data_IF_901330087785
#
_entry.id   IF_901330087785
#
_cell.length_a   1.000
_cell.length_b   1.000
_cell.length_c   1.000
_cell.angle_alpha   90.00
_cell.angle_beta   90.00
_cell.angle_gamma   90.00
#
_symmetry.space_group_name_H-M   'P 1'
#
loop_
_entity.id
_entity.type
_entity.pdbx_description
1 polymer ?
#
# COMPACT_ATOMS: atom_id res chain seq x y z
N UNK A 1 -11.51 26.39 8.37
CA UNK A 1 -10.56 25.71 8.79
C UNK A 1 -10.00 26.08 10.69
N UNK A 2 -10.26 25.01 11.51
CA UNK A 2 -9.82 25.73 12.95
C UNK A 2 -8.14 26.11 12.94
N UNK A 3 -7.66 27.55 13.20
CA UNK A 3 -6.08 27.72 13.44
C UNK A 3 -5.91 26.39 13.97
N UNK A 4 -6.49 26.47 15.46
CA UNK A 4 -5.49 25.95 16.44
C UNK A 4 -4.98 24.11 16.25
N UNK A 5 -6.24 23.49 14.95
CA UNK A 5 -5.41 22.20 14.90
C UNK A 5 -4.79 22.38 13.50
N UNK A 6 -4.47 23.69 12.66
CA UNK A 6 -3.19 23.74 12.37
C UNK A 6 -2.34 24.20 12.72
N UNK A 7 -2.31 24.49 13.83
CA UNK A 7 -1.05 24.58 14.67
C UNK A 7 -0.48 23.33 15.46
N UNK A 8 -1.19 22.33 15.93
CA UNK A 8 -1.57 21.16 16.28
C UNK A 8 -0.70 20.14 15.12
N UNK A 9 -1.00 20.46 13.68
CA UNK A 9 -0.55 19.44 12.96
C UNK A 9 1.02 20.08 12.95
N UNK A 10 1.23 21.40 12.62
CA UNK A 10 3.00 21.93 12.20
C UNK A 10 3.27 21.28 13.73
N UNK A 11 3.05 21.22 15.09
CA UNK A 11 3.62 20.87 16.16
C UNK A 11 3.83 19.31 15.84
N UNK A 12 2.84 18.69 15.26
CA UNK A 12 2.88 17.01 14.88
C UNK A 12 4.35 17.16 14.40
N UNK A 13 4.41 18.11 13.12
CA UNK A 13 6.18 17.66 12.02
C UNK A 13 6.98 18.31 12.60
N UNK A 14 7.37 18.90 13.67
CA UNK A 14 8.12 19.89 14.31
C UNK A 14 8.59 18.25 15.18
N UNK A 15 7.87 18.06 16.16
CA UNK A 15 7.93 16.97 17.07
C UNK A 15 8.93 15.30 16.09
N UNK A 16 7.71 15.47 14.66
CA UNK A 16 8.82 14.23 14.03
C UNK A 16 10.16 14.78 13.32
N UNK A 17 10.26 15.87 12.89
CA UNK A 17 12.10 16.70 12.82
C UNK A 17 12.59 16.02 13.99
N UNK A 18 12.77 16.74 15.33
CA UNK A 18 12.92 17.19 16.24
C UNK A 18 13.60 15.39 16.90
N UNK A 19 12.53 14.42 16.66
CA UNK A 19 12.40 13.05 16.95
C UNK A 19 13.85 12.22 16.21
N UNK A 20 13.47 12.83 14.72
CA UNK A 20 14.76 12.14 13.69
C UNK A 20 15.73 12.70 13.81
N UNK A 21 15.98 13.95 14.29
CA UNK A 21 17.42 14.32 14.44
C UNK A 21 17.80 13.57 16.11
N UNK A 22 16.93 12.94 16.85
CA UNK A 22 17.56 12.90 18.18
C UNK A 22 17.81 13.77 19.41
N UNK A 23 17.06 14.92 19.17
CA UNK A 23 16.60 16.05 20.13
C UNK A 23 15.11 16.19 20.97
N UNK A 24 14.58 14.86 20.62
CA UNK A 24 13.42 15.05 21.15
C UNK A 24 13.04 13.13 21.48
N UNK A 25 13.03 13.06 22.84
CA UNK A 25 12.23 11.56 23.17
C UNK A 25 11.73 10.96 22.59
N UNK A 26 11.58 9.49 22.07
CA UNK A 26 10.17 8.92 21.72
C UNK A 26 9.04 9.30 22.38
N UNK A 27 9.33 9.02 23.71
CA UNK A 27 8.00 8.87 24.72
C UNK A 27 7.15 10.91 24.43
N UNK A 28 7.91 11.81 24.43
CA UNK A 28 7.33 13.17 24.12
C UNK A 28 6.64 13.22 22.84
N UNK A 29 7.48 12.67 21.85
CA UNK A 29 6.94 12.51 19.99
C UNK A 29 5.63 11.68 20.05
N UNK A 30 5.57 10.72 21.05
CA UNK A 30 4.56 9.78 20.75
C UNK A 30 3.00 10.33 21.81
N UNK A 31 3.07 10.98 22.15
CA UNK A 31 2.10 11.71 23.14
C UNK A 31 2.00 12.98 22.37
N UNK A 32 2.76 13.85 21.73
CA UNK A 32 2.56 14.46 20.81
C UNK A 32 1.71 14.39 19.97
N UNK A 33 2.28 13.20 18.93
CA UNK A 33 1.54 12.40 17.97
C UNK A 33 -0.32 12.49 18.70
N UNK A 34 -0.18 11.60 19.77
CA UNK A 34 -1.75 11.18 20.06
C UNK A 34 -2.88 12.37 20.52
N UNK A 35 -1.80 12.93 21.25
CA UNK A 35 -2.36 14.69 21.43
C UNK A 35 -3.34 15.16 20.02
N UNK A 36 -2.62 15.23 19.03
CA UNK A 36 -2.65 16.04 17.79
C UNK A 36 -4.16 15.02 17.08
N UNK A 37 -3.90 13.58 17.44
CA UNK A 37 -4.95 12.82 16.79
C UNK A 37 -6.03 12.81 17.23
N UNK A 38 -5.93 12.89 18.26
CA UNK A 38 -7.33 13.17 19.42
C UNK A 38 -8.42 14.24 19.12
N UNK A 39 -7.36 15.61 19.32
CA UNK A 39 -7.68 16.64 18.96
C UNK A 39 -8.58 17.10 17.35
N UNK A 40 -7.86 16.28 16.50
CA UNK A 40 -8.40 15.84 14.97
C UNK A 40 -9.75 15.38 15.40
N UNK A 41 -9.56 14.19 15.77
CA UNK A 41 -10.51 13.25 15.76
C UNK A 41 -12.37 14.08 16.96
N UNK A 42 -11.66 15.11 17.77
CA UNK A 42 -12.98 15.52 18.53
C UNK A 42 -13.46 16.94 17.77
N UNK A 43 -12.05 17.90 17.14
CA UNK A 43 -13.26 18.67 16.45
C UNK A 43 -13.86 18.21 14.72
N UNK A 44 -13.16 16.78 14.29
CA UNK A 44 -14.13 16.38 13.26
C UNK A 44 -15.47 15.59 14.06
N UNK A 45 -15.39 15.17 14.72
CA UNK A 45 -16.87 14.49 15.50
C UNK A 45 -17.60 15.58 16.02
N UNK A 46 -17.33 17.11 16.21
CA UNK A 46 -18.06 17.90 16.54
C UNK A 46 -18.71 18.92 15.39
N UNK A 47 -17.89 18.86 14.20
CA UNK A 47 -18.06 19.17 12.58
C UNK A 47 -19.33 18.31 12.21
N UNK A 48 -19.24 17.29 12.18
CA UNK A 48 -20.36 16.52 11.66
C UNK A 48 -21.63 16.48 12.89
N UNK A 49 -21.52 16.57 13.97
CA UNK A 49 -22.78 16.19 15.08
C UNK A 49 -23.37 18.01 14.62
N UNK A 50 -22.52 19.02 14.47
CA UNK A 50 -22.89 20.65 13.74
C UNK A 50 -23.65 19.90 12.45
N UNK A 51 -23.32 19.20 11.49
CA UNK A 51 -24.28 19.39 10.34
C UNK A 51 -24.99 18.06 10.51
N UNK A 52 -25.41 17.11 11.07
CA UNK A 52 -26.30 16.53 11.26
C UNK A 52 -27.22 17.04 12.32
N UNK A 53 -26.71 18.10 12.96
CA UNK A 53 -28.59 18.70 13.59
C UNK A 53 -28.95 19.59 12.83
N UNK A 54 -27.97 20.41 11.77
CA UNK A 54 -28.72 21.53 10.93
C UNK A 54 -29.14 21.01 9.59
N UNK A 55 -29.27 19.68 9.64
CA UNK A 55 -29.65 19.10 8.01
C UNK A 55 -31.17 19.60 7.79
N UNK A 56 -31.73 19.38 8.54
CA UNK A 56 -33.24 20.63 8.51
C UNK A 56 -33.33 21.51 7.66
N UNK A 57 -32.35 22.40 8.49
CA UNK A 57 -32.32 24.19 7.86
C UNK A 57 -31.20 24.13 6.88
N UNK A 58 -29.96 23.14 7.23
CA UNK A 58 -29.15 23.47 5.66
C UNK A 58 -28.49 21.90 5.47
N UNK A 59 -29.34 21.37 4.37
CA UNK A 59 -29.62 20.28 3.70
C UNK A 59 -28.18 19.96 2.73
N UNK A 60 -27.78 20.94 1.65
CA UNK A 60 -26.93 21.11 0.82
C UNK A 60 -25.54 20.99 1.79
N UNK A 61 -25.17 21.67 3.00
CA UNK A 61 -24.02 20.97 3.55
C UNK A 61 -23.73 19.99 3.93
N UNK A 62 -24.54 19.01 4.35
CA UNK A 62 -25.17 17.41 4.94
C UNK A 62 -24.18 16.86 3.81
N UNK A 63 -24.98 17.34 2.46
CA UNK A 63 -24.87 15.90 1.33
C UNK A 63 -23.35 16.62 0.57
N UNK A 64 -23.03 17.67 0.59
CA UNK A 64 -21.73 17.97 0.21
C UNK A 64 -20.78 17.53 1.31
N UNK A 65 -20.43 17.28 2.77
CA UNK A 65 -19.70 16.99 2.68
C UNK A 65 -19.76 14.97 2.82
N UNK A 66 -20.77 14.66 2.56
CA UNK A 66 -20.88 13.07 2.57
C UNK A 66 -20.50 12.78 1.20
N UNK A 67 -20.86 13.63 -0.04
CA UNK A 67 -20.23 13.64 -1.36
C UNK A 67 -18.74 13.84 -1.10
N UNK A 68 -17.94 14.39 -0.36
CA UNK A 68 -16.49 14.89 0.02
C UNK A 68 -16.19 13.53 0.42
N UNK A 69 -16.61 12.95 1.43
CA UNK A 69 -16.20 11.88 2.25
C UNK A 69 -16.18 10.14 1.28
N UNK A 70 -17.48 10.98 0.44
CA UNK A 70 -17.35 9.14 -0.93
C UNK A 70 -15.86 9.19 -1.71
N UNK A 71 -15.73 10.95 -2.28
CA UNK A 71 -14.72 10.49 -3.28
C UNK A 71 -13.58 9.82 -2.46
N UNK A 72 -13.07 8.71 -3.25
CA UNK A 72 -11.87 8.68 -2.95
C UNK A 72 -10.58 9.13 -3.59
N UNK A 73 -9.56 9.42 -2.78
CA UNK A 73 -8.45 10.54 -2.64
C UNK A 73 -7.97 9.95 -4.00
N UNK A 74 -7.75 10.59 -4.83
CA UNK A 74 -6.16 10.40 -5.86
C UNK A 74 -5.71 9.76 -5.51
N UNK A 75 -5.17 8.30 -5.54
CA UNK A 75 -4.31 7.68 -5.41
C UNK A 75 -2.63 8.11 -5.73
N UNK A 76 -2.42 8.24 -6.69
CA UNK A 76 -1.61 8.94 -7.29
C UNK A 76 -1.64 10.22 -6.94
N UNK A 77 -0.06 10.77 -6.29
CA UNK A 77 -0.08 12.26 -5.85
C UNK A 77 0.58 12.58 -7.23
N UNK A 78 1.32 13.69 -7.41
CA UNK A 78 1.93 14.32 -8.36
C UNK A 78 3.45 13.60 -9.07
N UNK A 79 3.38 13.31 -10.16
CA UNK A 79 4.61 12.34 -10.38
C UNK A 79 5.09 13.15 -11.35
N UNK A 80 6.46 13.01 -11.46
CA UNK A 80 7.39 13.70 -12.73
C UNK A 80 7.63 12.32 -13.65
N UNK A 81 7.56 13.24 -14.74
CA UNK A 81 7.94 12.73 -15.88
C UNK A 81 9.39 12.48 -16.29
N UNK A 82 10.13 12.17 -17.20
CA UNK A 82 11.63 12.00 -17.97
C UNK A 82 11.79 13.02 -18.21
N UNK A 83 10.79 13.68 -18.50
CA UNK A 83 11.17 15.64 -19.40
C UNK A 83 11.21 16.47 -18.21
N UNK A 84 11.07 16.24 -16.88
CA UNK A 84 11.37 16.95 -15.19
C UNK A 84 9.40 18.09 -15.13
N UNK A 85 8.36 17.29 -16.01
CA UNK A 85 6.89 17.97 -16.13
C UNK A 85 6.71 17.35 -15.08
N UNK A 86 5.26 18.65 -14.13
CA UNK A 86 4.64 17.76 -13.09
C UNK A 86 3.41 17.29 -13.71
N UNK A 87 2.87 16.24 -13.95
CA UNK A 87 1.97 15.05 -13.96
C UNK A 87 0.77 15.09 -13.40
N UNK A 88 -0.06 15.90 -13.67
CA UNK A 88 -1.09 15.47 -12.75
C UNK A 88 -2.47 15.21 -13.45
N UNK A 89 -2.73 15.13 -14.69
CA UNK A 89 -3.31 14.22 -15.29
C UNK A 89 -3.62 12.52 -14.85
N UNK A 90 -4.45 11.99 -14.79
CA UNK A 90 -4.44 10.14 -14.30
C UNK A 90 -4.04 9.59 -15.39
N UNK A 91 -4.70 10.03 -16.81
CA UNK A 91 -3.95 9.07 -17.79
C UNK A 91 -2.31 9.23 -18.01
N UNK A 92 -1.97 10.61 -18.27
CA UNK A 92 -0.19 10.83 -18.41
C UNK A 92 0.25 10.34 -17.06
N UNK A 93 -0.32 10.23 -15.83
CA UNK A 93 0.29 9.31 -14.31
C UNK A 93 0.32 7.38 -15.02
N UNK A 94 -0.50 7.25 -15.42
CA UNK A 94 -0.27 5.84 -16.09
C UNK A 94 0.50 5.71 -17.38
N UNK A 95 0.94 6.35 -18.20
CA UNK A 95 2.30 6.20 -19.00
C UNK A 95 3.31 6.76 -18.54
N UNK A 96 3.45 7.20 -17.41
CA UNK A 96 4.60 7.37 -16.75
C UNK A 96 4.85 6.54 -15.94
N UNK A 97 4.42 5.54 -15.37
CA UNK A 97 4.28 4.51 -14.18
C UNK A 97 4.37 3.19 -15.58
N UNK A 98 3.88 3.27 -16.86
CA UNK A 98 4.47 2.07 -17.20
C UNK A 98 5.25 1.96 -18.28
N UNK A 99 5.38 3.32 -18.67
CA UNK A 99 7.27 3.23 -19.10
C UNK A 99 8.21 3.34 -17.98
N UNK A 100 8.10 3.41 -16.70
CA UNK A 100 9.13 2.85 -16.18
C UNK A 100 9.01 1.70 -16.04
N UNK A 101 7.67 1.03 -15.47
CA UNK A 101 8.10 -0.88 -15.31
C UNK A 101 8.51 -1.63 -16.71
N UNK A 102 8.25 -1.19 -17.71
CA UNK A 102 8.91 -1.45 -18.83
C UNK A 102 10.17 -1.06 -19.30
N UNK A 103 10.84 -0.22 -18.45
CA UNK A 103 12.18 0.27 -18.53
C UNK A 103 13.29 -0.65 -17.60
N UNK A 104 12.34 -0.72 -16.49
CA UNK A 104 12.68 -2.02 -15.55
C UNK A 104 13.06 -3.24 -16.22
N UNK A 105 12.02 -3.81 -16.74
CA UNK A 105 11.58 -5.44 -17.13
C UNK A 105 12.37 -5.27 -18.97
N UNK A 106 12.97 -4.15 -19.27
CA UNK A 106 13.87 -4.01 -20.56
C UNK A 106 15.11 -4.01 -19.99
N UNK A 107 15.71 -5.30 -18.98
CA UNK A 107 17.10 -5.28 -18.89
C UNK A 107 18.05 -6.04 -20.11
N UNK A 108 18.71 -4.66 -20.43
CA UNK A 108 19.97 -5.10 -22.12
C UNK A 108 20.14 -6.75 -21.74
N UNK A 109 19.59 -7.23 -22.87
CA UNK A 109 20.28 -8.73 -23.39
C UNK A 109 21.78 -7.92 -23.17
N UNK A 110 22.49 -8.16 -22.63
CA UNK A 110 23.86 -7.45 -22.97
C UNK A 110 24.59 -9.00 -23.87
N UNK A 111 25.45 -8.28 -25.25
CA UNK A 111 25.76 -9.50 -26.42
C UNK A 111 26.85 -10.22 -26.11
N UNK A 112 26.15 -11.84 -25.57
CA UNK A 112 27.26 -12.68 -25.93
C UNK A 112 26.60 -13.02 -27.45
N UNK A 113 27.37 -12.47 -28.08
CA UNK A 113 26.97 -13.21 -29.46
C UNK A 113 27.73 -14.31 -29.52
N UNK A 114 26.85 -15.44 -29.75
CA UNK A 114 27.00 -16.86 -30.38
C UNK A 114 26.28 -17.13 -31.20
N UNK A 115 26.88 -17.59 -32.60
CA UNK A 115 25.99 -17.47 -34.11
C UNK A 115 24.79 -18.25 -34.39
N UNK A 116 24.02 -18.08 -34.49
CA UNK A 116 22.73 -18.71 -35.14
C UNK A 116 22.64 -20.59 -35.08
N UNK A 117 21.60 -20.64 -34.68
CA UNK A 117 20.65 -21.87 -35.52
C UNK A 117 19.45 -21.15 -35.03
N UNK A 118 18.47 -21.22 -36.21
CA UNK A 118 17.18 -21.06 -36.34
C UNK A 118 16.32 -22.23 -35.96
N UNK A 119 15.80 -21.90 -34.71
CA UNK A 119 14.84 -23.22 -34.21
C UNK A 119 13.65 -22.55 -33.43
N UNK A 120 12.40 -23.63 -33.60
CA UNK A 120 11.33 -22.57 -33.36
C UNK A 120 10.73 -22.94 -31.92
N UNK A 121 10.01 -22.16 -31.51
CA UNK A 121 9.85 -21.79 -30.76
C UNK A 121 9.24 -22.91 -29.64
N UNK A 122 9.29 -23.08 -28.40
CA UNK A 122 8.42 -23.72 -27.50
C UNK A 122 9.61 -25.04 -27.00
N UNK A 123 10.18 -24.88 -25.93
CA UNK A 123 10.81 -25.85 -24.44
C UNK A 123 10.91 -24.87 -23.54
N UNK A 124 10.44 -25.61 -22.90
CA UNK A 124 9.77 -25.45 -21.21
C UNK A 124 10.32 -26.65 -20.46
N UNK A 125 10.65 -27.65 -21.62
CA UNK A 125 10.79 -29.22 -20.91
C UNK A 125 12.06 -29.74 -20.06
N UNK A 126 13.17 -28.60 -20.53
CA UNK A 126 14.70 -29.03 -20.22
C UNK A 126 15.31 -28.05 -18.79
N UNK A 127 14.37 -27.60 -17.93
CA UNK A 127 14.58 -26.88 -16.34
C UNK A 127 13.93 -28.66 -15.29
N UNK A 128 15.40 -29.35 -14.87
CA UNK A 128 14.72 -30.59 -14.38
C UNK A 128 14.19 -29.95 -12.71
N UNK A 129 13.17 -30.22 -12.81
CA UNK A 129 12.35 -30.10 -11.45
C UNK A 129 13.11 -30.36 -10.37
N UNK A 130 12.67 -28.93 -9.54
CA UNK A 130 13.40 -29.43 -8.52
C UNK A 130 13.03 -30.39 -7.50
N UNK A 131 13.96 -31.39 -7.36
CA UNK A 131 14.00 -32.47 -6.53
C UNK A 131 13.45 -32.25 -4.92
N UNK A 132 12.29 -32.61 -4.77
CA UNK A 132 12.17 -32.09 -3.41
C UNK A 132 11.74 -33.38 -3.15
N UNK A 133 12.36 -33.78 -1.59
CA UNK A 133 12.50 -35.15 -1.21
C UNK A 133 11.16 -35.22 -0.63
N UNK A 134 10.71 -36.45 -0.44
CA UNK A 134 8.94 -37.00 0.18
C UNK A 134 9.36 -36.90 1.70
N UNK A 135 10.44 -36.73 2.52
CA UNK A 135 10.57 -36.82 3.69
C UNK A 135 10.97 -35.17 4.00
N UNK A 136 11.03 -34.41 3.28
CA UNK A 136 11.21 -33.08 3.61
C UNK A 136 9.66 -32.26 3.33
N UNK A 137 8.80 -32.80 2.40
CA UNK A 137 7.03 -32.15 2.08
C UNK A 137 7.06 -32.91 3.12
N UNK A 138 7.08 -34.17 4.11
CA UNK A 138 6.48 -34.65 5.16
C UNK A 138 6.92 -33.69 6.47
N UNK A 139 8.05 -33.52 6.54
CA UNK A 139 7.93 -32.27 7.89
C UNK A 139 7.48 -31.09 7.32
N UNK A 140 7.55 -30.70 6.17
CA UNK A 140 6.46 -29.34 6.62
C UNK A 140 5.60 -29.35 6.85
N UNK A 141 4.65 -30.73 6.27
CA UNK A 141 2.90 -30.77 6.55
C UNK A 141 2.71 -31.40 8.01
N UNK A 142 3.94 -32.16 8.76
CA UNK A 142 3.64 -32.21 10.32
C UNK A 142 3.65 -30.46 10.85
N UNK A 143 4.42 -29.72 10.34
CA UNK A 143 4.70 -28.41 10.98
C UNK A 143 3.47 -27.25 10.29
N UNK A 144 2.38 -27.58 9.75
CA UNK A 144 1.37 -26.94 9.59
C UNK A 144 0.43 -26.81 10.96
N UNK A 145 0.56 -25.51 10.66
CA UNK A 145 -0.51 -24.14 11.85
C UNK A 145 -2.35 -24.87 11.44
N UNK A 146 -2.56 -26.02 11.71
CA UNK A 146 -4.25 -26.23 11.38
C UNK A 146 -5.38 -24.96 11.59
N UNK A 147 -4.73 -24.20 12.44
CA UNK A 147 -5.89 -22.99 13.04
C UNK A 147 -5.66 -21.84 12.29
N UNK A 148 -4.92 -21.56 11.27
CA UNK A 148 -4.81 -20.47 10.58
C UNK A 148 -6.09 -20.58 9.34
N UNK A 149 -6.17 -19.16 8.94
CA UNK A 149 -7.59 -19.26 7.69
C UNK A 149 -6.98 -19.78 6.35
N UNK A 150 -7.74 -19.86 5.89
CA UNK A 150 -7.66 -20.57 4.36
C UNK A 150 -6.92 -19.61 3.22
N UNK A 151 -6.20 -19.76 2.86
CA UNK A 151 -5.85 -19.58 1.43
C UNK A 151 -7.27 -18.87 0.22
N UNK A 152 -6.78 -18.33 -1.03
CA UNK A 152 -7.49 -17.71 -2.05
C UNK A 152 -8.04 -18.88 -2.66
N UNK A 153 -7.40 -19.94 -2.25
CA UNK A 153 -7.81 -21.57 -3.01
C UNK A 153 -8.69 -22.40 -2.37
N UNK A 154 -8.77 -21.53 -1.58
CA UNK A 154 -10.16 -22.43 -0.32
C UNK A 154 -9.58 -23.76 0.20
N UNK A 155 -8.42 -23.78 0.46
CA UNK A 155 -7.89 -24.98 1.16
C UNK A 155 -7.65 -25.34 2.29
N UNK A 156 -8.30 -25.95 3.36
CA UNK A 156 -7.48 -25.80 4.74
C UNK A 156 -6.81 -26.50 5.37
N UNK A 157 -5.85 -26.26 6.00
CA UNK A 157 -5.02 -26.49 6.61
C UNK A 157 -4.49 -28.44 7.20
N UNK A 158 -6.16 -28.71 7.47
CA UNK A 158 -6.66 -29.73 8.26
C UNK A 158 -6.94 -30.56 7.23
N UNK A 159 -6.74 -30.69 5.63
CA UNK A 159 -7.24 -31.74 4.60
C UNK A 159 -5.21 -32.10 4.08
N UNK A 160 -4.75 -31.15 4.37
CA UNK A 160 -3.12 -31.13 4.02
C UNK A 160 -2.54 -31.95 4.88
N UNK A 161 -2.70 -31.55 6.14
CA UNK A 161 -2.20 -32.21 7.19
C UNK A 161 -2.43 -33.71 7.25
N UNK A 162 -3.82 -34.12 6.55
CA UNK A 162 -4.51 -35.39 6.29
C UNK A 162 -3.74 -36.30 5.60
N UNK A 163 -3.06 -35.49 4.05
CA UNK A 163 -2.98 -36.26 3.15
C UNK A 163 -1.65 -36.48 3.29
N UNK A 164 -1.10 -36.53 3.83
CA UNK A 164 0.66 -36.95 4.28
C UNK A 164 1.39 -38.14 5.47
N UNK A 165 0.21 -38.85 4.95
CA UNK A 165 0.45 -40.53 5.77
C UNK A 165 0.66 -41.40 4.50
#
# INVERSE_FOLDING_TARGET
MNKELLGKVKQKKEAFRGWKQGQVAWEEYRETVRAARDQVRKAKAQTELNLARDVKDNKKSFYSYVSDKRRTRENVGILQNYMGDLVTQDMEKAEVLNDFFASVFTSKRSSHTAQVTEGKGGDWENEEPPTVGEEQVREYLRNLKVHKSMGPDEMHLQVLKGTGG
#
